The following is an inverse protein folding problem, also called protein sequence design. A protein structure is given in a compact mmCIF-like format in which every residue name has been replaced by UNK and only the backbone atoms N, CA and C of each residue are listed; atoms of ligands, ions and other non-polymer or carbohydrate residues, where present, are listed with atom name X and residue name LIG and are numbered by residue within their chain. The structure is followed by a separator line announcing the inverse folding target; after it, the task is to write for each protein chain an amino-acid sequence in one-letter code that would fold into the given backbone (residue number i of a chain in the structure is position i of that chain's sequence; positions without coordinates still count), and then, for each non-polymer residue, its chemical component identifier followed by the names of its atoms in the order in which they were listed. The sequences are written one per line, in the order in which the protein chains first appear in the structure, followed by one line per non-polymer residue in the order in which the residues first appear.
data_IF_228815537723
#
_entry.id   IF_228815537723
#
_cell.length_a   1.000
_cell.length_b   1.000
_cell.length_c   1.000
_cell.angle_alpha   90.00
_cell.angle_beta   90.00
_cell.angle_gamma   90.00
#
_symmetry.space_group_name_H-M   'P 1'
#
loop_
_entity.id
_entity.type
_entity.pdbx_description
1 polymer ?
#
# COMPACT_ATOMS: atom_id res chain seq x y z
N UNK A 1 10.18 -2.86 -16.08
CA UNK A 1 8.49 -3.55 -15.56
C UNK A 1 7.14 -2.65 -15.85
N UNK A 2 6.94 -3.75 -16.39
CA UNK A 2 5.35 -3.19 -17.02
C UNK A 2 4.50 -2.50 -15.96
N UNK A 3 3.41 -0.92 -16.02
CA UNK A 3 3.42 -0.62 -15.05
C UNK A 3 2.45 -0.56 -14.11
N UNK A 4 2.93 -0.59 -12.78
CA UNK A 4 1.54 -0.70 -11.68
C UNK A 4 0.34 -0.35 -12.06
N UNK A 5 -0.92 -0.86 -11.89
CA UNK A 5 -2.57 -0.40 -12.13
C UNK A 5 -3.32 -1.26 -11.10
N UNK A 6 -3.59 0.44 -10.17
CA UNK A 6 -4.64 0.10 -9.01
C UNK A 6 -5.98 0.89 -9.58
N UNK A 7 -7.17 0.61 -8.71
CA UNK A 7 -8.37 0.34 -8.68
C UNK A 7 -9.15 0.80 -7.56
N UNK A 8 -9.82 1.75 -7.41
CA UNK A 8 -10.84 1.55 -6.34
C UNK A 8 -12.58 2.42 -6.60
N UNK A 9 -13.30 1.80 -5.57
CA UNK A 9 -14.28 2.76 -5.70
C UNK A 9 -14.22 4.52 -5.25
N UNK A 10 -12.94 4.83 -5.05
CA UNK A 10 -12.80 6.29 -4.85
C UNK A 10 -10.88 6.83 -5.07
N UNK A 11 -10.70 7.73 -5.02
CA UNK A 11 -9.47 8.05 -5.24
C UNK A 11 -8.39 7.91 -4.11
N UNK A 12 -9.30 7.44 -2.97
CA UNK A 12 -8.28 7.18 -1.11
C UNK A 12 -7.99 6.06 -1.43
N UNK A 13 -9.15 5.27 -1.88
CA UNK A 13 -8.95 3.84 -1.76
C UNK A 13 -7.79 3.42 -3.00
N UNK A 14 -8.28 3.79 -4.27
CA UNK A 14 -7.00 3.58 -5.34
C UNK A 14 -5.74 3.71 -4.88
N UNK A 15 -5.85 5.01 -4.29
CA UNK A 15 -4.15 5.63 -3.46
C UNK A 15 -3.84 4.42 -2.72
N UNK A 16 -4.89 3.86 -1.81
CA UNK A 16 -3.75 3.10 -0.92
C UNK A 16 -3.68 1.84 -1.29
N UNK A 17 -4.50 1.39 -2.62
CA UNK A 17 -4.28 -0.11 -3.40
C UNK A 17 -2.85 0.06 -3.70
N UNK A 18 -2.58 1.51 -4.34
CA UNK A 18 -1.31 1.07 -5.02
C UNK A 18 0.04 1.68 -4.27
N UNK A 19 -0.65 1.71 -3.60
CA UNK A 19 0.62 2.37 -2.14
C UNK A 19 1.11 1.24 -1.81
N UNK A 20 0.19 0.32 -1.12
CA UNK A 20 0.47 -1.16 -0.23
C UNK A 20 1.12 -1.71 -1.43
N UNK A 21 0.50 -1.86 -2.61
CA UNK A 21 1.38 -3.38 -3.13
C UNK A 21 2.84 -2.16 -3.93
N UNK A 22 2.97 -1.50 -3.87
CA UNK A 22 4.36 -0.50 -4.30
C UNK A 22 5.35 -1.44 -3.04
N UNK A 23 4.87 -0.82 -1.70
CA UNK A 23 5.74 -1.32 -0.99
C UNK A 23 5.60 -3.24 -0.78
N UNK A 24 4.44 -3.77 -1.22
CA UNK A 24 4.77 -5.39 -1.18
C UNK A 24 5.82 -5.48 -2.21
N UNK A 25 5.93 -4.82 -3.63
CA UNK A 25 7.33 -5.28 -4.59
C UNK A 25 8.54 -5.08 -3.66
N UNK A 26 8.73 -3.72 -3.42
CA UNK A 26 9.64 -3.15 -2.45
C UNK A 26 10.24 -4.28 -1.48
N UNK A 27 9.28 -4.90 -0.69
CA UNK A 27 9.83 -5.96 0.48
C UNK A 27 10.14 -7.02 -0.01
N UNK A 28 9.32 -7.37 -1.22
CA UNK A 28 9.67 -8.87 -2.22
C UNK A 28 10.78 -8.51 -2.45
N UNK A 29 11.35 -7.73 -3.07
CA UNK A 29 13.06 -7.39 -3.82
C UNK A 29 13.97 -7.46 -3.27
N UNK A 30 13.79 -6.57 -1.80
CA UNK A 30 14.16 -6.61 -0.84
C UNK A 30 14.94 -7.82 0.31
N UNK A 31 13.39 -8.51 0.14
CA UNK A 31 13.89 -10.15 0.95
C UNK A 31 14.52 -11.21 -0.14
N UNK A 32 14.35 -11.12 -2.00
CA UNK A 32 15.11 -11.81 -2.48
C UNK A 32 16.58 -10.96 -2.99
N UNK A 33 16.64 -10.20 -2.68
CA UNK A 33 18.36 -9.52 -2.50
C UNK A 33 19.03 -10.27 -1.52
N UNK A 34 18.55 -10.93 -0.37
CA UNK A 34 19.05 -10.78 0.46
C UNK A 34 19.63 -12.66 0.20
N UNK A 35 19.04 -13.67 -0.78
CA UNK A 35 20.63 -14.58 -1.46
C UNK A 35 19.50 -15.72 -0.39
N UNK A 36 19.15 -15.97 0.63
CA UNK A 36 18.29 -17.01 1.78
C UNK A 36 17.28 -17.04 1.35
N UNK A 37 16.81 -18.74 1.52
CA UNK A 37 15.47 -18.87 1.54
C UNK A 37 14.73 -18.28 2.43
N UNK A 38 13.56 -18.18 1.61
CA UNK A 38 12.34 -17.43 2.00
C UNK A 38 11.33 -18.31 2.47
N UNK A 39 10.87 -17.69 4.10
CA UNK A 39 9.63 -17.79 4.91
C UNK A 39 8.96 -17.49 4.72
N UNK A 40 7.42 -18.15 4.52
CA UNK A 40 6.46 -17.70 4.14
C UNK A 40 5.43 -17.99 5.39
N UNK A 41 4.47 -17.04 5.73
CA UNK A 41 3.69 -17.42 6.90
C UNK A 41 2.70 -18.42 6.33
N UNK A 42 1.71 -19.07 7.23
CA UNK A 42 0.92 -20.33 6.44
C UNK A 42 -0.20 -19.65 6.06
N UNK A 43 -0.99 -20.87 5.04
CA UNK A 43 -2.13 -19.88 4.47
C UNK A 43 -2.94 -19.12 5.36
N UNK A 44 -3.35 -19.94 6.51
CA UNK A 44 -4.66 -19.20 7.36
C UNK A 44 -3.92 -17.76 7.69
N UNK A 45 -2.82 -16.97 8.28
CA UNK A 45 -2.45 -16.40 8.78
C UNK A 45 -2.32 -15.40 6.95
N UNK A 46 -2.31 -15.58 6.06
CA UNK A 46 -2.36 -15.44 5.06
C UNK A 46 -4.17 -14.34 4.64
N UNK A 47 -4.80 -15.59 4.51
CA UNK A 47 -6.47 -15.56 5.14
C UNK A 47 -6.78 -14.54 5.43
N UNK A 48 -6.16 -14.47 7.08
CA UNK A 48 -6.63 -13.60 7.84
C UNK A 48 -6.35 -12.43 8.01
N UNK A 49 -5.52 -12.31 6.74
CA UNK A 49 -4.36 -10.91 7.03
C UNK A 49 -5.36 -10.10 5.86
N UNK A 50 -5.56 -11.08 4.15
CA UNK A 50 -6.73 -10.84 3.44
C UNK A 50 -7.83 -10.07 3.71
N UNK A 51 -8.83 -10.97 4.37
CA UNK A 51 -9.85 -10.29 5.46
C UNK A 51 -9.68 -9.03 6.27
N UNK A 52 -8.85 -9.26 6.84
CA UNK A 52 -8.31 -7.56 7.47
C UNK A 52 -8.52 -6.57 6.76
N UNK A 53 -7.21 -6.65 5.97
CA UNK A 53 -7.29 -5.63 4.53
C UNK A 53 -9.16 -5.69 4.03
N UNK A 54 -9.43 -6.38 3.46
CA UNK A 54 -11.02 -5.82 3.17
C UNK A 54 -11.76 -5.17 4.33
N UNK A 55 -11.32 -5.46 5.56
CA UNK A 55 -12.08 -4.84 6.76
C UNK A 55 -11.68 -3.50 7.15
N UNK A 56 -10.15 -3.10 6.66
CA UNK A 56 -9.95 -1.67 6.96
C UNK A 56 -10.81 -0.86 5.57
N UNK A 57 -10.64 -1.76 4.36
CA UNK A 57 -11.30 -0.46 3.55
C UNK A 57 -13.20 -0.28 3.97
N UNK A 58 -13.34 -1.33 4.46
CA UNK A 58 -15.10 -1.33 4.92
C UNK A 58 -15.09 -0.27 5.84
N UNK A 59 -14.37 -0.08 6.94
CA UNK A 59 -14.13 0.62 8.03
C UNK A 59 -13.55 2.02 7.74
N UNK A 60 -12.98 2.09 6.89
CA UNK A 60 -12.51 3.84 6.27
C UNK A 60 -11.23 4.07 6.57
N UNK A 61 -10.73 2.92 6.36
CA UNK A 61 -9.03 3.59 7.19
C UNK A 61 -8.37 4.21 6.17
N UNK A 62 -8.79 3.59 5.05
CA UNK A 62 -7.91 3.96 3.57
C UNK A 62 -7.68 5.83 3.97
N UNK A 63 -8.94 6.43 4.15
CA UNK A 63 -9.60 7.88 4.53
C UNK A 63 -7.79 8.39 5.11
N UNK A 64 -7.87 7.32 6.35
CA UNK A 64 -6.92 8.33 7.39
C UNK A 64 -5.38 8.23 6.50
N UNK A 65 -5.29 7.54 5.50
CA UNK A 65 -4.06 7.26 5.08
C UNK A 65 -3.88 8.02 3.73
N UNK A 66 -4.88 8.43 3.30
CA UNK A 66 -4.89 9.82 2.50
C UNK A 66 -5.35 11.34 2.71
N UNK A 67 -5.56 11.46 4.30
CA UNK A 67 -5.32 12.86 5.00
C UNK A 67 -3.81 13.14 5.15
N UNK A 68 -3.29 11.48 5.61
CA UNK A 68 -2.23 11.71 6.30
C UNK A 68 -1.09 12.11 4.86
N UNK A 69 -1.46 11.76 3.65
CA UNK A 69 -0.74 11.93 2.48
C UNK A 69 -1.12 13.33 2.06
N UNK A 70 -2.40 13.73 2.06
CA UNK A 70 -2.75 15.34 1.41
C UNK A 70 -1.80 16.32 2.67
N UNK A 71 -1.73 15.42 3.80
CA UNK A 71 -0.80 17.12 4.92
C UNK A 71 0.66 16.62 4.61
N UNK A 72 0.82 15.50 4.49
CA UNK A 72 2.73 15.63 3.68
C UNK A 72 2.80 16.66 2.17
N UNK A 73 1.66 16.04 1.55
CA UNK A 73 1.67 17.06 0.42
C UNK A 73 1.72 18.32 0.58
N UNK A 74 0.90 18.96 1.35
CA UNK A 74 0.81 20.66 2.02
C UNK A 74 2.20 20.70 2.40
N UNK A 75 2.99 20.00 3.37
CA UNK A 75 3.85 20.51 3.69
C UNK A 75 5.15 21.09 2.95
N UNK A 76 4.90 20.37 1.46
CA UNK A 76 5.87 20.13 0.67
C UNK A 76 5.24 21.53 -0.49
N UNK A 77 4.35 22.12 0.01
CA UNK A 77 3.70 23.11 -1.24
C UNK A 77 4.68 24.20 -1.71
N UNK A 78 5.67 24.62 -1.23
CA UNK A 78 7.24 25.21 -1.98
C UNK A 78 7.18 24.61 -3.75
N UNK A 79 7.60 23.32 -2.70
CA UNK A 79 8.07 22.41 -3.65
C UNK A 79 7.29 21.78 -5.38
N UNK A 80 6.09 22.12 -5.46
CA UNK A 80 5.34 22.15 -6.56
C UNK A 80 4.49 23.03 -6.96
N UNK A 81 4.35 24.33 -6.44
CA UNK A 81 3.86 25.27 -6.34
C UNK A 81 4.30 26.75 -7.14
N UNK A 82 6.07 26.55 -7.86
CA UNK A 82 6.69 27.15 -7.93
C UNK A 82 6.48 27.83 -10.07
#
# INVERSE_FOLDING_TARGET
MHRLLAVGGSIAEAFNQIYIFERACQAQVAALAGGQSLRFPSKDVCELTARQLAAEIRDNLHLLAWEAALRLIDEQKSDYCA
#
